data_IF_700228075148
#
_entry.id   IF_700228075148
#
_cell.length_a   1.000
_cell.length_b   1.000
_cell.length_c   1.000
_cell.angle_alpha   90.00
_cell.angle_beta   90.00
_cell.angle_gamma   90.00
#
_symmetry.space_group_name_H-M   'P 1'
#
loop_
_entity.id
_entity.type
_entity.pdbx_description
1 polymer ?
#
# COMPACT_ATOMS: atom_id res chain seq x y z
N UNK A 1 19.30 0.64 5.34
CA UNK A 1 18.85 -0.03 3.91
C UNK A 1 17.44 0.22 4.46
N UNK A 2 16.62 1.16 4.14
CA UNK A 2 15.61 0.98 4.44
C UNK A 2 14.61 0.69 3.32
N UNK A 3 13.58 -0.19 3.44
CA UNK A 3 12.49 -0.68 2.58
C UNK A 3 11.48 0.14 2.38
N UNK A 4 10.14 0.55 2.05
CA UNK A 4 9.49 1.05 1.91
C UNK A 4 8.18 0.37 0.99
N UNK A 5 7.05 0.08 1.30
CA UNK A 5 5.98 -0.29 0.59
C UNK A 5 5.03 0.72 0.44
N UNK A 6 4.58 0.71 -1.04
CA UNK A 6 3.47 1.47 -1.68
C UNK A 6 2.58 0.82 -1.91
N UNK A 7 1.10 1.51 -0.89
CA UNK A 7 -0.06 0.43 -1.00
C UNK A 7 -1.02 1.80 -1.44
N UNK A 8 -2.12 1.50 -2.42
CA UNK A 8 -3.08 2.48 -2.74
C UNK A 8 -4.63 1.80 -2.33
N UNK A 9 -5.41 2.55 -1.97
CA UNK A 9 -6.89 2.04 -1.68
C UNK A 9 -8.05 2.77 -2.08
N UNK A 10 -8.91 2.46 -2.36
CA UNK A 10 -10.75 3.29 -2.74
C UNK A 10 -11.20 2.39 -1.64
N UNK A 11 -11.93 2.59 -0.69
CA UNK A 11 -12.85 2.06 0.30
C UNK A 11 -14.29 2.04 -0.62
N UNK A 12 -14.42 1.88 -1.85
CA UNK A 12 -15.72 1.26 -2.66
C UNK A 12 -16.70 0.23 -1.84
N UNK A 13 -17.24 0.41 -0.67
CA UNK A 13 -17.99 -0.86 -0.48
C UNK A 13 -16.66 -2.00 0.32
N UNK A 14 -15.64 -2.24 0.50
CA UNK A 14 -14.80 -2.86 0.89
C UNK A 14 -15.61 -3.75 1.89
N UNK A 15 -16.04 -4.69 1.80
CA UNK A 15 -17.10 -5.72 2.67
C UNK A 15 -16.18 -6.31 3.40
N UNK A 16 -14.80 -6.74 3.11
CA UNK A 16 -14.12 -7.55 4.34
C UNK A 16 -12.70 -6.46 5.16
N UNK A 17 -13.36 -5.98 6.25
CA UNK A 17 -12.56 -5.41 6.50
C UNK A 17 -11.26 -5.93 7.18
N UNK A 18 -11.60 -7.23 7.72
CA UNK A 18 -10.72 -8.28 8.61
C UNK A 18 -9.73 -8.32 7.51
N UNK A 19 -10.25 -8.96 6.38
CA UNK A 19 -9.11 -9.18 5.46
C UNK A 19 -8.38 -7.97 5.19
N UNK A 20 -8.60 -7.06 5.01
CA UNK A 20 -7.69 -5.83 4.74
C UNK A 20 -6.84 -5.46 5.88
N UNK A 21 -7.47 -5.79 7.12
CA UNK A 21 -6.54 -5.73 8.39
C UNK A 21 -5.39 -6.78 8.34
N UNK A 22 -5.50 -7.81 8.42
CA UNK A 22 -4.49 -8.79 8.51
C UNK A 22 -3.58 -8.43 7.04
N UNK A 23 -4.04 -7.79 5.76
CA UNK A 23 -2.62 -7.89 4.65
C UNK A 23 -1.85 -6.25 5.48
N UNK A 24 -2.62 -5.20 5.89
CA UNK A 24 -1.82 -4.27 6.53
C UNK A 24 -1.09 -4.42 7.45
N UNK A 25 -1.49 -5.59 8.28
CA UNK A 25 -0.98 -5.95 9.64
C UNK A 25 0.79 -6.44 9.20
N UNK A 26 0.31 -7.25 7.93
CA UNK A 26 1.76 -7.97 7.10
C UNK A 26 2.38 -7.67 6.44
N UNK A 27 1.85 -6.34 6.56
CA UNK A 27 3.11 -5.29 5.69
C UNK A 27 3.65 -4.38 6.61
N UNK A 28 2.89 -4.13 7.63
CA UNK A 28 3.87 -3.11 8.48
C UNK A 28 5.06 -4.01 9.55
N UNK A 29 4.82 -5.71 9.47
CA UNK A 29 5.97 -6.80 9.97
C UNK A 29 7.15 -6.40 8.66
N UNK A 30 6.56 -6.62 7.67
CA UNK A 30 7.30 -6.82 6.93
C UNK A 30 8.44 -5.64 5.92
N UNK A 31 7.96 -4.21 5.81
CA UNK A 31 8.29 -2.95 5.80
C UNK A 31 8.98 -2.58 6.84
N UNK A 32 9.90 -2.02 6.70
CA UNK A 32 10.08 -0.53 7.74
C UNK A 32 9.44 1.05 7.35
N UNK A 33 8.80 1.32 6.02
CA UNK A 33 7.96 1.79 6.26
C UNK A 33 6.69 1.37 5.13
N UNK A 34 5.43 1.77 5.55
CA UNK A 34 4.19 1.32 4.90
C UNK A 34 3.27 3.32 4.57
N UNK A 35 3.82 3.46 2.85
CA UNK A 35 2.93 4.95 2.54
C UNK A 35 1.63 4.29 1.74
N UNK A 36 0.79 4.39 2.50
CA UNK A 36 -0.50 4.02 2.26
C UNK A 36 -1.32 5.29 1.54
N UNK A 37 -2.15 5.07 0.43
CA UNK A 37 -2.68 5.98 -0.55
C UNK A 37 -4.36 5.37 -0.15
N UNK A 38 -4.91 6.79 0.33
CA UNK A 38 -6.86 6.83 0.42
C UNK A 38 -6.70 7.67 -0.91
N UNK A 39 -7.25 6.97 -1.75
CA UNK A 39 -7.57 7.72 -2.84
C UNK A 39 -9.31 8.15 -3.01
N UNK A 40 -9.94 8.96 -2.82
CA UNK A 40 -11.45 9.27 -2.50
C UNK A 40 -12.21 8.35 -2.66
N UNK A 41 -11.78 7.60 -1.03
CA UNK A 41 -12.72 6.80 -0.09
C UNK A 41 -14.02 8.31 0.16
N UNK A 42 -15.42 6.88 -0.18
CA UNK A 42 -17.02 7.89 0.11
C UNK A 42 -17.15 7.63 1.61
N UNK A 43 -16.51 6.82 2.45
CA UNK A 43 -17.01 6.47 3.73
C UNK A 43 -15.92 6.29 4.56
N UNK A 44 -15.15 7.57 4.26
CA UNK A 44 -13.79 7.84 5.46
C UNK A 44 -13.05 5.88 4.87
N UNK A 45 -11.85 6.16 5.57
CA UNK A 45 -11.04 4.64 4.75
C UNK A 45 -10.80 3.80 6.14
N UNK A 46 -11.07 2.44 6.14
CA UNK A 46 -11.23 1.44 6.90
C UNK A 46 -9.32 1.94 7.76
N UNK A 47 -8.61 2.31 7.58
CA UNK A 47 -7.72 2.71 8.05
C UNK A 47 -7.63 4.30 9.24
N UNK A 48 -9.00 5.05 9.17
CA UNK A 48 -9.34 5.99 10.24
C UNK A 48 -9.57 4.76 11.57
N UNK A 49 -10.22 3.75 11.54
CA UNK A 49 -10.60 2.96 12.67
C UNK A 49 -9.53 2.29 13.15
N UNK A 50 -8.39 1.77 12.57
CA UNK A 50 -6.87 0.99 13.04
C UNK A 50 -5.73 2.26 13.30
N UNK A 51 -5.84 3.31 12.43
CA UNK A 51 -4.88 4.51 12.51
C UNK A 51 -4.13 4.74 14.13
N UNK A 52 -5.30 4.72 15.16
CA UNK A 52 -4.53 4.58 16.80
C UNK A 52 -3.70 3.65 16.72
N UNK A 53 -3.94 2.51 16.54
CA UNK A 53 -3.05 1.37 16.78
C UNK A 53 -1.91 1.38 15.89
N UNK A 54 -2.50 1.26 14.79
CA UNK A 54 -0.78 1.50 13.73
C UNK A 54 0.03 2.68 13.43
N UNK A 55 -0.52 3.95 13.77
CA UNK A 55 0.65 5.29 14.21
C UNK A 55 1.26 5.03 15.31
N UNK A 56 0.80 4.25 16.35
CA UNK A 56 1.84 3.95 17.17
C UNK A 56 2.84 3.21 16.94
N UNK A 57 2.60 2.52 16.02
CA UNK A 57 4.39 1.88 15.56
C UNK A 57 5.06 2.79 14.86
N UNK A 58 4.92 4.35 14.35
CA UNK A 58 5.59 5.38 13.23
C UNK A 58 6.33 4.76 12.27
N UNK A 59 5.25 3.67 11.43
CA UNK A 59 6.17 3.57 10.21
C UNK A 59 5.22 3.40 8.92
N UNK A 60 3.77 3.65 9.64
CA UNK A 60 2.68 3.63 8.37
C UNK A 60 2.67 5.68 8.45
N UNK A 61 2.32 5.97 7.12
CA UNK A 61 2.54 7.37 6.50
C UNK A 61 1.04 7.34 5.75
N UNK A 62 0.35 7.68 5.93
CA UNK A 62 -1.62 7.81 5.24
C UNK A 62 -1.77 9.32 4.71
N UNK A 63 -2.10 8.85 3.29
CA UNK A 63 -2.45 10.15 2.05
C UNK A 63 -3.35 10.07 2.07
N UNK A 64 -4.52 10.70 2.37
CA UNK A 64 -5.65 11.15 2.11
C UNK A 64 -5.85 11.74 0.89
N UNK A 65 -6.32 11.70 -0.17
CA UNK A 65 -6.63 12.42 -1.71
C UNK A 65 -8.19 12.70 -1.58
N UNK A 66 -8.82 13.99 -1.05
CA UNK A 66 -10.33 13.91 -0.98
C UNK A 66 -10.70 14.39 -2.65
N UNK A 67 -12.28 14.46 -2.81
CA UNK A 67 -12.82 14.60 -4.29
C UNK A 67 -12.34 15.74 -4.68
N UNK A 68 -12.24 16.48 -4.05
CA UNK A 68 -11.75 17.83 -4.62
C UNK A 68 -10.59 18.29 -5.64
N UNK A 69 -9.49 17.30 -4.77
CA UNK A 69 -8.48 16.99 -5.18
C UNK A 69 -7.77 16.42 -6.37
N UNK A 70 -9.02 15.09 -6.26
CA UNK A 70 -9.40 14.39 -7.33
C UNK A 70 -9.93 15.18 -8.98
N UNK A 71 -10.94 15.61 -8.74
CA UNK A 71 -11.65 16.84 -9.60
C UNK A 71 -10.64 17.53 -10.25
N UNK A 72 -9.54 17.65 -9.51
CA UNK A 72 -8.48 18.88 -10.16
C UNK A 72 -7.21 18.30 -11.04
N UNK A 73 -6.94 16.90 -10.37
CA UNK A 73 -5.80 16.19 -11.12
C UNK A 73 -6.43 15.46 -12.36
N UNK A 74 -7.72 15.25 -12.38
CA UNK A 74 -8.35 14.17 -13.70
C UNK A 74 -9.43 14.84 -14.26
N UNK A 75 -9.17 15.12 -15.52
CA UNK A 75 -9.62 16.07 -16.80
C UNK A 75 -11.58 15.68 -16.86
N UNK A 76 -11.03 14.12 -16.40
CA UNK A 76 -12.36 12.89 -17.29
C UNK A 76 -13.23 12.73 -16.05
N UNK A 77 -14.14 12.86 -16.38
CA UNK A 77 -15.36 12.78 -15.65
C UNK A 77 -15.60 10.91 -15.37
N UNK A 78 -14.91 10.61 -16.03
CA UNK A 78 -15.33 9.01 -16.73
C UNK A 78 -14.32 8.16 -16.35
N UNK A 79 -13.04 9.11 -15.98
CA UNK A 79 -12.03 8.46 -15.34
C UNK A 79 -11.87 7.49 -14.29
N UNK A 80 -11.22 6.74 -14.39
CA UNK A 80 -11.46 5.89 -13.56
C UNK A 80 -11.14 6.29 -12.09
N UNK A 81 -12.36 5.55 -11.35
CA UNK A 81 -12.67 6.19 -10.17
C UNK A 81 -11.41 6.08 -9.04
N UNK A 82 -10.10 5.14 -9.18
CA UNK A 82 -8.97 5.58 -8.73
C UNK A 82 -8.16 5.16 -9.49
N UNK A 83 -7.18 6.17 -9.50
CA UNK A 83 -5.90 6.26 -10.35
C UNK A 83 -4.64 6.26 -9.70
N UNK A 84 -3.98 4.83 -9.90
CA UNK A 84 -3.42 4.40 -9.25
C UNK A 84 -2.14 4.79 -9.57
N UNK A 85 -2.01 4.92 -11.07
CA UNK A 85 -0.57 5.53 -11.28
C UNK A 85 0.03 7.07 -10.42
N UNK A 86 -0.81 7.97 -10.41
CA UNK A 86 -0.67 9.21 -9.53
C UNK A 86 -0.75 9.05 -8.24
N UNK A 87 -1.45 8.30 -7.57
CA UNK A 87 -1.63 7.50 -6.31
C UNK A 87 -0.28 7.21 -5.82
N UNK A 88 0.21 6.45 -6.64
CA UNK A 88 1.41 5.64 -6.50
C UNK A 88 2.28 6.59 -6.54
N UNK A 89 2.53 7.40 -7.51
CA UNK A 89 3.57 8.53 -7.40
C UNK A 89 3.63 9.26 -6.30
N UNK A 90 2.82 10.13 -6.09
CA UNK A 90 2.44 10.72 -5.28
C UNK A 90 3.16 9.81 -3.84
N UNK A 91 3.32 8.93 -3.28
CA UNK A 91 3.98 8.15 -2.52
C UNK A 91 5.60 8.38 -2.06
N UNK A 92 5.53 7.77 -3.38
CA UNK A 92 7.22 7.17 -4.54
C UNK A 92 7.99 8.72 -4.16
N UNK A 93 7.15 9.73 -4.15
CA UNK A 93 7.96 11.23 -3.99
C UNK A 93 8.14 11.69 -3.09
N UNK A 94 7.33 11.03 -1.87
CA UNK A 94 7.51 11.21 -0.42
C UNK A 94 8.14 10.57 0.49
N UNK A 95 8.79 9.10 -0.41
CA UNK A 95 9.71 8.15 0.23
C UNK A 95 11.03 8.47 0.06
N UNK A 96 11.63 8.56 1.18
CA UNK A 96 12.95 8.26 1.51
C UNK A 96 13.48 7.18 1.72
N UNK A 97 12.99 5.98 1.12
CA UNK A 97 13.59 4.53 1.27
C UNK A 97 14.39 4.22 0.26
N UNK A 98 15.44 3.23 0.59
CA UNK A 98 16.65 3.29 -0.61
C UNK A 98 15.74 2.15 -1.56
N UNK A 99 14.69 1.37 -0.83
CA UNK A 99 13.70 0.62 -1.87
C UNK A 99 12.50 0.52 -1.76
N UNK A 100 11.66 0.86 -3.02
CA UNK A 100 10.36 1.19 -3.01
C UNK A 100 9.32 -0.22 -3.30
N UNK A 101 8.53 -0.94 -2.64
CA UNK A 101 8.06 -2.25 -3.45
C UNK A 101 6.38 -1.64 -3.65
N UNK A 102 6.59 -1.27 -4.99
CA UNK A 102 4.55 -0.72 -4.95
C UNK A 102 3.96 -1.86 -5.40
N UNK A 103 3.02 -2.30 -4.19
CA UNK A 103 1.96 -3.70 -3.91
C UNK A 103 0.50 -2.80 -3.79
N UNK A 104 -0.41 -4.35 -3.88
CA UNK A 104 -1.48 -3.95 -3.46
C UNK A 104 -1.79 -4.46 -2.32
N UNK A 105 -3.44 -3.87 -1.73
CA UNK A 105 -3.54 -4.47 -0.36
C UNK A 105 -3.78 -5.54 0.06
N UNK A 106 -4.58 -6.58 -1.07
CA UNK A 106 -4.51 -7.88 -1.06
C UNK A 106 -3.53 -8.74 -1.47
N UNK A 107 -2.08 -8.28 -1.53
CA UNK A 107 -1.13 -9.17 -1.38
C UNK A 107 -0.38 -9.44 -0.19
N UNK A 108 0.24 -10.20 0.45
CA UNK A 108 0.90 -10.72 1.27
C UNK A 108 1.89 -10.81 1.02
N UNK A 109 3.07 -9.82 1.50
CA UNK A 109 4.63 -9.65 1.14
C UNK A 109 5.63 -10.74 2.04
N UNK A 110 6.45 -11.02 1.31
CA UNK A 110 7.65 -12.09 1.94
C UNK A 110 7.86 -11.01 3.21
N UNK A 111 8.74 -12.05 4.36
CA UNK A 111 8.96 -11.44 5.60
C UNK A 111 10.07 -10.36 4.98
N UNK A 112 10.09 -9.61 5.98
CA UNK A 112 11.07 -8.42 6.54
C UNK A 112 12.58 -9.28 5.74
N UNK A 113 13.44 -10.41 6.32
CA UNK A 113 14.21 -11.19 6.15
C UNK A 113 14.39 -11.34 5.08
N UNK A 114 13.49 -12.03 3.83
CA UNK A 114 13.12 -12.45 2.94
C UNK A 114 13.56 -11.17 1.75
N UNK A 115 12.85 -10.12 2.36
CA UNK A 115 12.74 -8.78 1.48
C UNK A 115 14.40 -8.06 1.31
N UNK A 116 15.19 -8.16 2.68
CA UNK A 116 16.31 -7.58 2.73
C UNK A 116 17.30 -8.49 1.98
N UNK A 117 16.79 -10.12 1.85
CA UNK A 117 17.72 -11.25 1.36
C UNK A 117 17.96 -10.53 0.51
N UNK A 118 16.49 -10.61 -0.36
CA UNK A 118 16.20 -9.95 -2.10
C UNK A 118 16.92 -9.22 -2.56
N UNK A 119 16.77 -7.41 -2.26
CA UNK A 119 16.97 -6.50 -2.55
C UNK A 119 18.94 -6.40 -2.92
N UNK A 120 19.71 -7.30 -1.91
CA UNK A 120 20.86 -7.26 -1.30
C UNK A 120 21.49 -7.80 -3.14
N UNK A 121 20.69 -8.58 -3.91
CA UNK A 121 21.10 -8.93 -5.05
C UNK A 121 21.01 -8.26 -5.86
N UNK A 122 19.97 -7.09 -5.96
CA UNK A 122 19.75 -6.28 -7.02
C UNK A 122 20.73 -4.94 -7.20
N UNK A 123 20.11 -4.67 -8.38
CA UNK A 123 20.91 -3.26 -9.00
C UNK A 123 19.75 -2.21 -8.39
N UNK A 124 20.76 -1.09 -8.15
CA UNK A 124 19.79 0.17 -7.85
C UNK A 124 19.24 1.07 -8.71
N UNK A 125 19.61 0.81 -9.79
CA UNK A 125 19.06 1.83 -10.88
C UNK A 125 18.51 0.62 -12.25
N UNK A 126 17.97 -0.82 -11.55
CA UNK A 126 17.27 -1.38 -12.40
C UNK A 126 15.66 -1.40 -11.56
N UNK A 127 14.56 -1.47 -12.44
CA UNK A 127 13.22 -1.94 -11.86
C UNK A 127 12.75 -3.04 -12.03
N UNK A 128 12.57 -3.70 -10.71
CA UNK A 128 12.01 -5.04 -11.02
C UNK A 128 10.64 -5.51 -10.84
N UNK A 129 9.98 -6.59 -11.45
CA UNK A 129 8.15 -7.28 -11.39
C UNK A 129 9.07 -8.90 -10.35
N UNK A 130 7.85 -9.19 -9.40
CA UNK A 130 7.65 -9.79 -8.76
C UNK A 130 6.77 -10.79 -9.30
N UNK A 131 6.81 -11.57 -9.65
CA UNK A 131 5.05 -12.80 -10.02
C UNK A 131 4.97 -13.30 -8.59
N UNK A 132 3.01 -13.09 -8.69
CA UNK A 132 2.58 -13.40 -7.48
C UNK A 132 2.35 -14.67 -7.36
N UNK A 133 1.62 -15.23 -6.74
CA UNK A 133 1.30 -16.78 -6.52
C UNK A 133 -0.38 -16.62 -5.74
N UNK A 134 -1.20 -17.26 -6.16
CA UNK A 134 -2.55 -17.43 -5.53
C UNK A 134 -1.96 -18.23 -4.35
N UNK A 135 -2.48 -17.88 -3.02
CA UNK A 135 -2.76 -18.96 -2.16
C UNK A 135 -3.76 -19.14 -1.51
N UNK A 136 -3.70 -20.48 -1.61
CA UNK A 136 -5.16 -21.19 -1.49
C UNK A 136 -5.91 -20.39 -0.08
N UNK A 137 -6.95 -20.37 -0.13
CA UNK A 137 -8.21 -20.10 0.64
C UNK A 137 -8.28 -20.41 2.19
N UNK A 138 -7.83 -21.47 2.32
CA UNK A 138 -7.48 -22.00 3.91
C UNK A 138 -6.23 -21.89 4.57
N UNK A 139 -5.56 -21.17 3.97
CA UNK A 139 -4.28 -20.30 4.31
C UNK A 139 -3.99 -19.54 4.61
N UNK A 140 -4.87 -18.25 4.28
CA UNK A 140 -5.27 -17.34 4.60
C UNK A 140 -6.19 -16.93 5.94
N UNK A 141 -7.03 -17.58 6.15
CA UNK A 141 -8.01 -17.80 7.65
C UNK A 141 -7.27 -18.70 8.42
N UNK A 142 -6.14 -19.19 8.82
CA UNK A 142 -5.58 -19.76 9.52
C UNK A 142 -4.20 -19.39 10.22
#
# INVERSE_FOLDING_TARGET
MKIASVVVNRNDGYKDFERGLIHFKSMIKSFDEVNYIDWNSEDGSFIWEIEDKLKKTGKVKHYCIPSDVVGKLIFDANAQKCNEAISRNIAIRRSDADWIVSTNLDVIPPTKKELRKLVKGLNKNTFYTISRREAPKDIIYN
#
